data_IF_453825852998
#
_entry.id   IF_453825852998
#
_cell.length_a   1.000
_cell.length_b   1.000
_cell.length_c   1.000
_cell.angle_alpha   90.00
_cell.angle_beta   90.00
_cell.angle_gamma   90.00
#
_symmetry.space_group_name_H-M   'P 1'
#
loop_
_entity.id
_entity.type
_entity.pdbx_description
1 polymer ?
#
# COMPACT_ATOMS: atom_id res chain seq x y z
N UNK A 1 8.33 -0.65 14.80
CA UNK A 1 8.57 0.24 15.53
C UNK A 1 7.25 0.37 16.40
N UNK A 2 6.02 0.89 15.78
CA UNK A 2 5.13 1.47 17.25
C UNK A 2 4.68 0.35 18.50
N UNK A 3 4.56 -0.55 17.77
CA UNK A 3 4.00 -1.67 18.71
C UNK A 3 5.49 -2.15 19.24
N UNK A 4 6.59 -2.25 18.80
CA UNK A 4 7.89 -2.47 19.68
C UNK A 4 7.71 -1.36 20.84
N UNK A 5 7.57 0.12 20.98
CA UNK A 5 7.77 0.98 21.85
C UNK A 5 6.82 0.95 22.26
N UNK A 6 5.39 0.78 22.57
CA UNK A 6 4.25 0.28 23.03
C UNK A 6 4.71 -0.30 24.19
N UNK A 7 4.87 -1.96 23.33
CA UNK A 7 5.85 -2.92 24.61
C UNK A 7 6.55 -2.53 25.35
N UNK A 8 7.60 -1.59 24.82
CA UNK A 8 8.31 -1.34 25.90
C UNK A 8 7.63 -0.33 27.40
N UNK A 9 6.93 0.82 26.15
CA UNK A 9 6.23 1.72 27.18
C UNK A 9 5.63 0.99 28.90
N UNK A 10 4.78 -0.11 28.32
CA UNK A 10 3.87 -0.77 28.37
C UNK A 10 4.58 -1.93 29.96
N UNK A 11 5.64 -1.97 29.54
CA UNK A 11 6.21 -3.07 30.68
C UNK A 11 7.00 -1.93 31.50
N UNK A 12 7.39 -0.90 31.22
CA UNK A 12 8.79 0.07 31.82
C UNK A 12 6.83 0.23 33.03
N UNK A 13 5.65 1.05 32.72
CA UNK A 13 4.85 1.43 33.60
C UNK A 13 4.31 0.58 34.49
N UNK A 14 4.36 -0.76 33.96
CA UNK A 14 3.39 -2.43 34.74
C UNK A 14 5.00 -2.12 35.86
N UNK A 15 6.12 -2.31 35.86
CA UNK A 15 6.92 -2.29 36.94
C UNK A 15 6.80 -1.00 37.62
N UNK A 16 6.71 0.16 37.29
CA UNK A 16 6.70 1.19 38.45
C UNK A 16 5.87 1.33 38.83
N UNK A 17 4.35 0.67 38.48
CA UNK A 17 3.25 0.72 39.02
C UNK A 17 3.00 -0.53 40.04
N UNK A 18 3.95 -1.48 39.70
CA UNK A 18 3.68 -2.62 40.72
C UNK A 18 5.07 -2.14 41.98
N UNK A 19 6.04 -1.69 41.44
CA UNK A 19 7.06 -1.03 42.59
C UNK A 19 6.35 0.10 43.62
N UNK A 20 5.76 1.13 43.12
CA UNK A 20 5.24 2.09 44.25
C UNK A 20 4.09 1.62 45.20
N UNK A 21 3.36 0.35 44.46
CA UNK A 21 1.83 0.07 44.55
C UNK A 21 2.63 -1.14 46.00
N UNK A 22 3.81 -1.05 46.20
CA UNK A 22 3.83 -1.98 47.21
C UNK A 22 3.56 -3.68 47.04
N UNK A 23 3.00 -4.20 45.93
CA UNK A 23 3.27 -5.45 45.50
C UNK A 23 3.77 -6.39 46.11
N UNK A 24 3.63 -7.66 46.99
CA UNK A 24 3.81 -8.84 47.67
C UNK A 24 3.84 -10.21 47.24
N UNK A 25 5.26 -11.06 47.14
CA UNK A 25 4.67 -12.50 46.84
C UNK A 25 4.08 -12.82 45.28
N UNK A 26 3.29 -13.28 44.97
CA UNK A 26 2.74 -13.85 44.06
C UNK A 26 1.34 -12.50 43.13
N UNK A 27 1.58 -11.79 44.01
CA UNK A 27 0.34 -10.54 43.87
C UNK A 27 1.71 -9.82 42.81
N UNK A 28 3.13 -9.59 42.88
CA UNK A 28 4.44 -9.24 42.07
C UNK A 28 3.58 -9.26 40.52
N UNK A 29 3.77 -10.72 40.31
CA UNK A 29 3.71 -11.25 39.19
C UNK A 29 1.96 -11.03 38.33
N UNK A 30 0.90 -11.68 39.20
CA UNK A 30 0.05 -11.21 38.36
C UNK A 30 -0.83 -9.84 38.40
N UNK A 31 0.08 -8.83 39.35
CA UNK A 31 -0.23 -7.49 39.27
C UNK A 31 1.12 -6.89 38.11
N UNK A 32 1.74 -7.35 38.22
CA UNK A 32 3.02 -6.94 36.80
C UNK A 32 2.18 -7.10 35.35
N UNK A 33 1.73 -8.54 35.65
CA UNK A 33 1.12 -8.81 34.21
C UNK A 33 -0.42 -8.46 33.50
N UNK A 34 -1.09 -8.05 34.40
CA UNK A 34 -2.42 -7.27 34.51
C UNK A 34 -2.27 -5.56 34.31
N UNK A 35 -1.10 -5.29 34.96
CA UNK A 35 -0.95 -4.00 34.53
C UNK A 35 -0.41 -3.50 33.19
N UNK A 36 0.65 -4.71 32.37
CA UNK A 36 1.27 -4.76 31.84
C UNK A 36 0.09 -4.90 29.98
N UNK A 37 -0.57 -5.70 30.26
CA UNK A 37 -1.58 -6.26 29.34
C UNK A 37 -2.48 -4.64 29.42
N UNK A 38 -2.96 -4.19 30.71
CA UNK A 38 -4.04 -2.74 30.90
C UNK A 38 -3.32 -1.88 30.10
N UNK A 39 -1.72 -1.49 30.03
CA UNK A 39 -1.04 -0.27 29.98
C UNK A 39 -0.73 -0.44 28.25
N UNK A 40 -0.77 -2.04 27.91
CA UNK A 40 -0.56 -1.55 26.13
C UNK A 40 -1.88 -1.81 24.88
N UNK A 41 -3.33 -2.47 26.46
CA UNK A 41 -4.48 -2.05 25.57
C UNK A 41 -4.56 -0.60 25.62
N UNK A 42 -4.38 -0.28 26.77
CA UNK A 42 -4.49 1.74 27.05
C UNK A 42 -3.62 2.72 25.45
N UNK A 43 -2.41 2.06 25.49
CA UNK A 43 -1.76 2.31 24.52
C UNK A 43 -2.06 2.48 23.02
N UNK A 44 -3.14 0.99 22.60
CA UNK A 44 -3.08 1.04 21.52
C UNK A 44 -4.73 1.63 21.46
N UNK A 45 -5.21 1.72 22.37
CA UNK A 45 -6.29 2.42 22.23
C UNK A 45 -6.44 3.88 21.44
N UNK A 46 -5.32 4.79 22.24
CA UNK A 46 -4.54 5.93 22.41
C UNK A 46 -4.00 5.82 20.79
N UNK A 47 -3.34 4.95 20.24
CA UNK A 47 -2.71 4.92 18.72
C UNK A 47 -4.20 4.88 17.86
N UNK A 48 -4.89 4.14 17.95
CA UNK A 48 -6.38 3.74 17.10
C UNK A 48 -6.66 4.99 17.56
N UNK A 49 -7.17 5.76 18.69
CA UNK A 49 -7.71 7.30 18.81
C UNK A 49 -7.24 8.59 17.60
N UNK A 50 -5.77 8.27 17.61
CA UNK A 50 -5.28 9.12 17.18
C UNK A 50 -5.37 9.06 15.69
N UNK A 51 -5.64 7.39 14.80
CA UNK A 51 -5.92 7.56 13.84
C UNK A 51 -7.01 8.18 13.11
N UNK A 52 -7.78 7.52 14.21
CA UNK A 52 -9.32 8.11 14.34
C UNK A 52 -9.43 9.28 14.46
N UNK A 53 -9.14 10.17 14.86
CA UNK A 53 -9.31 11.46 14.82
C UNK A 53 -9.20 12.33 13.53
N UNK A 54 -7.72 11.64 13.32
CA UNK A 54 -6.92 11.80 12.19
C UNK A 54 -7.98 12.08 10.96
N UNK A 55 -8.87 10.87 10.57
CA UNK A 55 -9.76 10.37 9.69
C UNK A 55 -10.51 11.09 9.83
N UNK A 56 -11.51 11.62 11.39
CA UNK A 56 -12.74 12.01 11.37
C UNK A 56 -12.51 14.00 10.91
N UNK A 57 -11.60 14.56 10.75
CA UNK A 57 -11.62 15.40 10.54
C UNK A 57 -11.51 15.48 8.96
N UNK A 58 -11.33 14.66 8.26
CA UNK A 58 -11.32 14.84 6.44
C UNK A 58 -12.49 14.60 6.28
N UNK A 59 -12.66 16.11 5.24
CA UNK A 59 -13.85 16.15 4.53
C UNK A 59 -13.71 15.80 2.62
N UNK A 60 -14.17 14.41 2.56
CA UNK A 60 -13.61 14.13 1.34
C UNK A 60 -14.83 14.71 0.15
N UNK A 61 -15.55 15.46 0.56
CA UNK A 61 -16.22 16.26 -0.41
C UNK A 61 -15.69 17.58 -0.79
N UNK A 62 -14.30 17.86 -0.43
CA UNK A 62 -13.80 19.03 -0.59
C UNK A 62 -12.46 18.07 -1.14
N UNK A 63 -12.12 18.71 -2.88
CA UNK A 63 -10.96 18.55 -3.82
C UNK A 63 -9.89 18.55 -2.56
N UNK A 64 -8.80 17.44 -2.79
CA UNK A 64 -7.37 17.46 -2.16
C UNK A 64 -6.95 18.15 -3.45
N UNK A 65 -5.95 19.17 -3.30
CA UNK A 65 -5.35 19.52 -3.74
C UNK A 65 -3.56 19.58 -3.77
N UNK A 66 -3.48 19.34 -2.94
CA UNK A 66 -2.01 18.40 -2.52
C UNK A 66 -1.16 17.51 -1.23
N UNK A 67 -0.52 16.86 -1.78
CA UNK A 67 -0.13 15.62 -0.77
C UNK A 67 -0.12 15.93 0.65
N UNK A 68 -0.57 15.09 1.25
CA UNK A 68 -0.66 15.41 2.84
C UNK A 68 0.84 15.01 3.48
N UNK A 69 1.66 15.79 3.65
CA UNK A 69 2.64 15.39 4.71
C UNK A 69 2.69 14.46 5.94
N UNK A 70 1.72 14.87 6.68
CA UNK A 70 1.10 14.58 7.85
C UNK A 70 0.29 13.10 8.05
N UNK A 71 -0.46 12.35 6.97
CA UNK A 71 -0.59 11.34 6.45
C UNK A 71 0.14 10.47 6.30
N UNK A 72 1.58 11.10 4.96
CA UNK A 72 2.57 10.09 4.70
C UNK A 72 3.18 9.78 5.96
N UNK A 73 3.42 10.62 6.96
CA UNK A 73 4.14 10.10 8.22
C UNK A 73 3.25 9.19 8.81
N UNK A 74 2.36 9.44 9.42
CA UNK A 74 1.02 8.54 9.99
C UNK A 74 1.34 7.32 9.18
N UNK A 75 0.67 7.31 7.85
CA UNK A 75 1.02 5.89 7.71
C UNK A 75 2.53 5.32 7.60
N UNK A 76 3.53 5.70 7.58
CA UNK A 76 4.48 5.39 7.47
C UNK A 76 5.01 5.05 9.23
N UNK A 77 4.35 5.28 10.06
CA UNK A 77 4.52 4.97 11.75
C UNK A 77 2.62 3.65 11.46
N UNK A 78 2.28 3.60 10.93
CA UNK A 78 1.63 2.66 11.34
C UNK A 78 1.48 0.97 10.41
N UNK A 79 2.13 1.51 9.17
CA UNK A 79 1.82 0.49 8.47
C UNK A 79 2.57 -0.87 8.72
N UNK A 80 4.20 -0.53 9.37
CA UNK A 80 5.09 -1.80 10.07
C UNK A 80 4.25 -2.57 11.52
N UNK A 81 3.46 -2.09 11.99
CA UNK A 81 2.32 -2.36 13.17
C UNK A 81 1.33 -3.34 12.17
N UNK A 82 0.84 -2.90 11.15
CA UNK A 82 -0.01 -3.39 10.63
C UNK A 82 0.46 -5.01 9.91
N UNK A 83 1.63 -5.04 9.86
CA UNK A 83 2.79 -5.72 8.54
C UNK A 83 2.81 -6.78 9.99
N UNK A 84 3.23 -6.36 11.23
CA UNK A 84 3.58 -7.21 12.26
C UNK A 84 2.24 -8.00 12.50
N UNK A 85 1.09 -7.57 13.31
CA UNK A 85 -0.18 -7.58 12.91
C UNK A 85 -0.95 -8.71 12.75
N UNK A 86 -0.50 -8.44 11.16
CA UNK A 86 -0.90 -9.51 10.10
C UNK A 86 0.24 -10.37 9.43
N UNK A 87 0.99 -10.32 10.37
CA UNK A 87 2.17 -11.77 10.62
C UNK A 87 2.69 -11.45 9.13
N UNK A 88 3.27 -10.55 8.27
CA UNK A 88 3.83 -10.39 6.79
C UNK A 88 5.10 -10.14 7.04
N UNK A 89 5.68 -10.94 6.05
CA UNK A 89 7.19 -10.90 5.93
C UNK A 89 7.48 -10.54 4.19
N UNK A 90 7.54 -8.99 4.51
CA UNK A 90 7.65 -8.32 3.46
C UNK A 90 9.55 -8.79 2.94
N UNK A 91 9.36 -9.81 1.93
CA UNK A 91 10.92 -9.40 0.98
C UNK A 91 11.02 -8.49 0.23
N UNK A 92 11.76 -7.55 0.09
CA UNK A 92 11.66 -6.42 -0.72
C UNK A 92 12.93 -7.10 -1.59
N UNK A 93 12.82 -6.62 -3.07
CA UNK A 93 13.72 -7.36 -3.86
C UNK A 93 14.43 -5.86 -5.04
N UNK A 94 15.15 -5.78 -5.41
CA UNK A 94 15.38 -4.71 -6.81
C UNK A 94 15.03 -2.78 -6.60
N UNK A 95 15.03 -2.79 -5.39
CA UNK A 95 14.51 -1.68 -4.85
C UNK A 95 15.37 -0.59 -5.09
N UNK A 96 16.87 -0.79 -5.40
CA UNK A 96 17.51 0.06 -5.70
C UNK A 96 17.41 0.36 -7.78
N UNK A 97 16.34 0.06 -8.09
CA UNK A 97 16.03 0.01 -9.62
C UNK A 97 15.22 1.43 -9.41
N UNK A 98 14.46 2.04 -8.77
CA UNK A 98 13.74 2.96 -8.22
C UNK A 98 14.34 4.38 -8.67
N UNK A 99 13.79 4.93 -10.14
CA UNK A 99 14.12 6.16 -9.89
C UNK A 99 14.56 7.18 -9.15
N UNK A 100 15.09 7.99 -8.75
CA UNK A 100 16.16 8.27 -7.70
C UNK A 100 15.25 9.85 -7.60
N UNK A 101 15.26 10.51 -8.43
CA UNK A 101 14.90 11.53 -8.92
C UNK A 101 13.51 11.89 -9.83
N UNK A 102 12.13 12.66 -9.72
CA UNK A 102 11.60 12.89 -10.24
C UNK A 102 9.95 12.17 -9.83
N UNK A 103 9.30 11.86 -11.31
CA UNK A 103 7.76 11.44 -10.75
C UNK A 103 7.86 9.87 -11.77
N UNK A 104 7.14 8.60 -11.20
CA UNK A 104 7.15 7.67 -11.98
C UNK A 104 5.74 6.96 -11.89
N UNK A 105 5.18 6.10 -13.05
CA UNK A 105 4.36 5.41 -12.85
C UNK A 105 4.74 3.92 -12.09
N UNK A 106 4.03 3.49 -11.41
CA UNK A 106 4.19 2.26 -10.72
C UNK A 106 3.28 1.45 -11.19
N UNK A 107 3.32 0.43 -11.47
CA UNK A 107 2.48 -1.07 -11.71
C UNK A 107 2.86 -1.95 -11.43
N UNK A 108 1.91 -2.59 -10.88
CA UNK A 108 1.94 -3.83 -9.67
C UNK A 108 0.83 -5.11 -10.41
N UNK A 109 0.74 -5.84 -10.22
CA UNK A 109 -0.05 -7.12 -10.04
C UNK A 109 -0.77 -7.34 -8.93
N UNK A 110 -2.24 -7.64 -9.00
CA UNK A 110 -3.23 -7.36 -7.84
C UNK A 110 -4.15 -8.62 -7.48
N UNK A 111 -3.36 -9.14 -6.08
CA UNK A 111 -3.68 -10.31 -5.28
C UNK A 111 -4.44 -9.88 -3.95
N UNK A 112 -4.76 -8.83 -3.88
CA UNK A 112 -5.09 -8.56 -2.39
C UNK A 112 -5.37 -7.04 -2.33
N UNK A 113 -6.49 -6.94 -1.28
CA UNK A 113 -6.53 -5.10 -0.64
C UNK A 113 -5.31 -5.04 0.06
N UNK A 114 -4.66 -5.69 0.28
CA UNK A 114 -3.37 -5.65 1.53
C UNK A 114 -2.05 -4.57 0.38
N UNK A 115 -2.22 -5.07 -1.05
CA UNK A 115 -1.19 -4.51 -2.08
C UNK A 115 -0.58 -3.40 -1.85
N UNK A 116 -2.03 -2.87 -2.08
CA UNK A 116 -1.34 -0.92 -1.72
C UNK A 116 -0.68 -0.65 -0.53
N UNK A 117 -1.05 -1.13 0.52
CA UNK A 117 -0.81 -1.00 1.93
C UNK A 117 0.68 -1.38 1.73
N UNK A 118 1.45 -2.56 1.57
CA UNK A 118 2.77 -3.06 0.95
C UNK A 118 3.30 -2.07 0.50
N UNK A 119 2.78 -1.98 -0.91
CA UNK A 119 3.59 -0.78 -1.84
C UNK A 119 3.97 0.75 -1.03
N UNK A 120 2.93 0.99 -0.47
CA UNK A 120 3.40 1.94 0.53
C UNK A 120 4.42 1.81 1.51
N UNK A 121 4.29 0.73 2.22
CA UNK A 121 5.20 0.24 3.09
C UNK A 121 6.88 0.48 2.37
N UNK A 122 7.03 -0.14 1.48
CA UNK A 122 8.14 -0.50 1.09
C UNK A 122 8.73 0.43 0.57
N UNK A 123 8.00 1.36 -0.55
CA UNK A 123 8.20 2.81 -1.29
C UNK A 123 7.96 3.96 -0.53
N UNK A 124 8.34 4.36 0.95
CA UNK A 124 7.58 5.64 1.53
C UNK A 124 7.84 6.81 0.75
N UNK A 125 9.01 6.94 0.34
CA UNK A 125 9.41 8.25 -0.81
C UNK A 125 9.15 8.36 -1.49
N UNK A 126 8.42 7.74 -2.36
CA UNK A 126 7.92 7.74 -3.51
C UNK A 126 6.63 8.44 -4.25
N UNK A 127 5.90 8.33 -2.47
CA UNK A 127 4.73 9.63 -2.50
C UNK A 127 3.36 9.15 -3.61
N UNK A 128 3.25 7.88 -3.51
CA UNK A 128 2.69 6.84 -4.53
C UNK A 128 1.06 7.15 -3.88
N UNK A 129 0.29 7.61 -5.10
CA UNK A 129 -0.98 7.93 -5.26
C UNK A 129 -1.91 6.68 -6.18
N UNK A 130 -2.71 6.37 -5.87
CA UNK A 130 -3.58 4.83 -6.18
C UNK A 130 -4.52 5.20 -6.99
N UNK A 131 -4.71 4.94 -8.11
CA UNK A 131 -5.89 4.99 -9.05
C UNK A 131 -6.80 3.69 -7.93
N UNK A 132 -8.16 4.25 -7.51
CA UNK A 132 -8.90 2.89 -6.99
C UNK A 132 -10.09 3.19 -7.12
N UNK A 133 -11.20 2.30 -7.18
CA UNK A 133 -12.64 1.68 -7.65
C UNK A 133 -13.32 3.04 -6.44
N UNK A 134 -14.49 3.36 -6.78
CA UNK A 134 -15.11 4.39 -6.09
C UNK A 134 -15.81 3.80 -5.18
N UNK A 135 -16.10 2.67 -4.94
CA UNK A 135 -16.96 1.99 -3.21
C UNK A 135 -15.56 2.32 -3.02
N UNK A 136 -14.53 2.45 -2.68
CA UNK A 136 -13.40 2.21 -1.67
C UNK A 136 -13.46 3.72 -0.99
N UNK A 137 -13.61 4.59 -1.61
CA UNK A 137 -14.21 6.25 -0.96
C UNK A 137 -14.83 6.11 0.21
N UNK A 138 -15.98 5.28 0.37
CA UNK A 138 -16.81 4.52 1.47
C UNK A 138 -16.13 4.16 2.48
N UNK A 139 -14.86 3.30 2.17
CA UNK A 139 -14.47 2.27 3.43
C UNK A 139 -13.71 3.36 4.62
N UNK A 140 -14.32 2.67 5.70
CA UNK A 140 -13.95 3.28 6.83
C UNK A 140 -12.40 3.37 7.47
N UNK A 141 -12.10 4.75 7.60
CA UNK A 141 -11.02 5.65 7.27
C UNK A 141 -9.76 5.06 6.34
N UNK A 142 -9.92 4.56 5.03
CA UNK A 142 -9.13 4.00 4.22
C UNK A 142 -9.11 5.00 3.20
N UNK A 143 -11.02 5.55 2.99
CA UNK A 143 -11.08 6.14 2.16
C UNK A 143 -10.78 7.87 2.30
N UNK A 144 -10.89 8.30 3.70
CA UNK A 144 -9.76 9.12 4.22
C UNK A 144 -8.60 9.20 4.13
N UNK A 145 -7.96 8.43 4.54
CA UNK A 145 -6.42 8.22 3.57
C UNK A 145 -5.90 8.53 2.61
N UNK A 146 -6.54 7.52 1.60
CA UNK A 146 -6.79 7.72 0.24
C UNK A 146 -7.02 8.99 -0.51
N UNK A 147 -7.96 9.60 0.07
CA UNK A 147 -8.11 11.07 -0.18
C UNK A 147 -6.99 12.27 0.12
N UNK A 148 -6.26 11.74 0.98
CA UNK A 148 -5.11 12.22 1.52
C UNK A 148 -3.77 12.34 0.81
N UNK A 149 -3.86 11.32 0.72
CA UNK A 149 -2.96 10.55 -0.11
C UNK A 149 -3.18 10.87 -1.62
N UNK A 150 -4.11 11.78 -2.13
CA UNK A 150 -3.81 12.08 -3.15
C UNK A 150 -4.83 10.78 -4.09
N UNK A 151 -4.92 10.00 -3.69
CA UNK A 151 -6.00 8.90 -4.50
C UNK A 151 -7.21 8.98 -5.47
N UNK A 152 -7.23 8.39 -6.72
CA UNK A 152 -7.76 9.12 -7.93
C UNK A 152 -8.53 7.97 -7.88
N UNK A 153 -10.27 8.29 -7.83
CA UNK A 153 -11.44 7.46 -8.09
C UNK A 153 -11.63 7.03 -9.59
N UNK A 154 -11.62 5.74 -9.73
CA UNK A 154 -12.43 5.69 -11.17
C UNK A 154 -13.38 5.19 -11.33
N UNK A 155 -14.12 5.49 -12.41
CA UNK A 155 -15.44 4.48 -12.73
C UNK A 155 -14.92 3.90 -14.21
N UNK A 156 -14.89 2.59 -14.18
CA UNK A 156 -14.56 1.56 -14.92
C UNK A 156 -15.48 0.88 -16.10
N UNK A 157 -16.85 1.43 -15.38
CA UNK A 157 -17.74 1.13 -16.70
C UNK A 157 -18.02 2.87 -17.67
N UNK A 158 -17.21 3.72 -17.22
CA UNK A 158 -17.87 5.01 -17.92
C UNK A 158 -16.02 5.54 -18.32
N UNK A 159 -16.13 4.95 -19.60
CA UNK A 159 -14.86 5.56 -20.46
C UNK A 159 -14.45 7.03 -20.35
N UNK A 160 -15.57 7.82 -20.19
CA UNK A 160 -15.49 9.29 -19.96
C UNK A 160 -15.03 9.99 -18.88
N UNK A 161 -15.57 9.07 -17.72
CA UNK A 161 -15.41 9.68 -16.38
C UNK A 161 -13.60 8.96 -16.15
N UNK A 162 -13.96 7.30 -16.60
CA UNK A 162 -11.83 7.11 -16.41
C UNK A 162 -10.95 7.97 -17.25
N UNK A 163 -11.28 8.68 -18.40
CA UNK A 163 -10.52 9.62 -18.62
C UNK A 163 -10.30 10.73 -18.12
N UNK A 164 -10.87 11.13 -17.38
CA UNK A 164 -10.39 12.78 -16.67
C UNK A 164 -10.29 11.85 -15.42
N UNK A 165 -10.13 10.46 -14.87
CA UNK A 165 -8.82 9.79 -13.99
C UNK A 165 -7.72 10.41 -14.16
N UNK A 166 -7.95 9.53 -15.35
CA UNK A 166 -5.94 9.79 -15.97
C UNK A 166 -5.32 10.95 -16.54
N UNK A 167 -6.20 12.15 -17.24
CA UNK A 167 -6.06 13.41 -17.00
C UNK A 167 -5.72 13.92 -15.86
N UNK A 168 -6.63 13.93 -14.61
CA UNK A 168 -5.84 14.11 -13.50
C UNK A 168 -4.56 13.59 -12.83
N UNK A 169 -4.48 12.29 -13.15
CA UNK A 169 -3.30 11.58 -12.48
C UNK A 169 -2.01 12.32 -13.58
N UNK A 170 -2.22 12.31 -14.85
CA UNK A 170 -1.38 13.13 -15.25
C UNK A 170 -1.15 14.51 -14.78
N UNK A 171 -1.93 15.41 -14.58
CA UNK A 171 -1.71 16.69 -14.33
C UNK A 171 -0.79 16.62 -12.62
N UNK A 172 -1.09 15.67 -12.05
CA UNK A 172 -0.60 15.65 -10.71
C UNK A 172 1.14 15.26 -10.91
N UNK A 173 1.05 14.52 -11.50
CA UNK A 173 2.86 13.90 -12.33
C UNK A 173 3.36 15.20 -12.82
N UNK A 174 2.75 15.91 -13.71
CA UNK A 174 3.05 17.07 -14.10
C UNK A 174 3.64 18.28 -12.90
N UNK A 175 2.74 18.39 -12.45
CA UNK A 175 2.54 19.52 -11.08
C UNK A 175 3.91 18.93 -9.63
N UNK A 176 5.13 17.65 -10.06
CA UNK A 176 5.42 17.39 -9.35
C UNK A 176 4.83 17.30 -7.39
N UNK A 177 3.25 16.37 -7.83
CA UNK A 177 3.13 16.35 -6.49
C UNK A 177 3.28 14.97 -5.89
N UNK A 178 2.87 14.05 -7.12
CA UNK A 178 3.10 12.41 -6.49
C UNK A 178 3.64 11.81 -7.50
N UNK A 179 4.36 10.57 -7.40
CA UNK A 179 4.04 9.20 -8.25
C UNK A 179 2.62 8.49 -8.41
N UNK A 180 2.44 7.56 -9.55
CA UNK A 180 1.13 7.24 -9.45
C UNK A 180 1.18 5.56 -9.33
N UNK A 181 0.47 5.35 -8.51
CA UNK A 181 0.18 3.90 -8.85
C UNK A 181 -0.72 3.22 -8.90
N UNK A 182 -1.09 2.27 -9.99
CA UNK A 182 -1.80 1.69 -10.42
C UNK A 182 -1.74 -0.03 -10.90
N UNK A 183 -2.72 -0.61 -10.72
CA UNK A 183 -2.93 -2.33 -10.96
C UNK A 183 -3.56 -2.32 -12.24
N UNK A 184 -2.76 -2.74 -13.23
CA UNK A 184 -3.30 -2.56 -14.63
C UNK A 184 -4.31 -3.55 -15.29
N UNK A 185 -4.68 -4.78 -14.09
CA UNK A 185 -5.33 -5.50 -14.53
C UNK A 185 -7.16 -4.69 -14.45
N UNK A 186 -6.77 -4.37 -13.45
CA UNK A 186 -8.08 -3.10 -13.31
C UNK A 186 -9.25 -3.84 -12.04
N UNK A 187 -8.65 -4.66 -11.80
CA UNK A 187 -9.13 -5.47 -10.43
C UNK A 187 -8.78 -6.72 -9.82
N UNK A 188 -9.03 -6.99 -8.64
CA UNK A 188 -8.20 -7.70 -7.73
C UNK A 188 -8.28 -9.31 -8.21
N UNK A 189 -7.19 -10.08 -8.68
CA UNK A 189 -7.29 -11.43 -8.87
C UNK A 189 -7.73 -12.81 -7.99
N UNK A 190 -8.83 -13.09 -8.61
CA UNK A 190 -9.42 -13.86 -7.45
C UNK A 190 -8.50 -15.69 -7.51
N UNK A 191 -8.18 -15.81 -8.56
CA UNK A 191 -7.66 -16.68 -9.41
C UNK A 191 -5.68 -17.01 -9.22
N UNK A 192 -5.10 -16.08 -8.95
CA UNK A 192 -4.14 -15.81 -8.54
C UNK A 192 -3.48 -15.64 -9.70
N UNK A 193 -3.81 -15.27 -11.14
CA UNK A 193 -2.84 -15.56 -12.31
C UNK A 193 -3.33 -14.05 -12.60
N UNK A 194 -1.99 -14.11 -13.44
CA UNK A 194 -1.54 -12.23 -13.76
C UNK A 194 -2.82 -11.92 -15.38
N UNK A 195 -3.70 -11.35 -15.33
CA UNK A 195 -4.52 -10.98 -16.51
C UNK A 195 -4.13 -9.49 -16.83
N UNK A 196 -4.59 -9.99 -18.43
CA UNK A 196 -4.56 -8.72 -19.51
C UNK A 196 -4.49 -6.95 -18.73
N UNK A 197 -3.21 -6.61 -19.24
CA UNK A 197 -3.19 -5.35 -18.52
C UNK A 197 -4.31 -4.26 -19.45
N UNK A 198 -5.04 -3.47 -18.98
CA UNK A 198 -5.86 -1.97 -19.47
C UNK A 198 -5.02 -1.62 -20.01
N UNK A 199 -4.47 -0.77 -21.41
CA UNK A 199 -3.59 -0.34 -21.53
C UNK A 199 -3.75 1.45 -21.57
N UNK A 200 -5.14 1.88 -21.24
CA UNK A 200 -5.35 3.37 -21.29
C UNK A 200 -4.74 3.54 -19.72
N UNK A 201 -4.23 3.22 -18.82
CA UNK A 201 -3.39 3.52 -17.69
C UNK A 201 -2.06 4.15 -17.97
N UNK A 202 -1.26 2.92 -18.74
CA UNK A 202 0.04 3.52 -19.58
C UNK A 202 -0.04 4.64 -20.24
N UNK A 203 -0.99 5.42 -20.65
CA UNK A 203 -0.88 7.04 -20.91
C UNK A 203 -0.92 7.76 -20.07
N UNK A 204 -0.87 7.63 -18.38
CA UNK A 204 -0.10 8.43 -17.36
C UNK A 204 1.44 8.64 -18.04
N UNK A 205 1.88 7.32 -18.10
CA UNK A 205 3.52 7.92 -18.48
C UNK A 205 4.26 8.13 -19.76
N UNK A 206 3.28 7.91 -21.14
CA UNK A 206 3.38 8.06 -21.81
C UNK A 206 3.32 9.70 -22.50
N UNK A 207 2.52 10.29 -21.87
CA UNK A 207 1.91 11.50 -21.61
C UNK A 207 2.82 12.51 -21.12
N UNK A 208 3.23 12.29 -19.85
CA UNK A 208 4.38 12.84 -18.98
C UNK A 208 5.63 12.66 -18.87
N UNK A 209 5.74 12.22 -19.71
CA UNK A 209 7.36 10.72 -19.80
C UNK A 209 8.25 10.87 -18.88
N UNK A 210 7.37 9.90 -17.92
CA UNK A 210 8.25 9.46 -16.81
C UNK A 210 8.38 7.87 -16.70
N UNK A 211 9.33 7.62 -16.24
CA UNK A 211 9.85 5.99 -15.97
C UNK A 211 8.12 5.11 -15.58
N UNK A 212 8.10 4.12 -16.17
CA UNK A 212 7.37 3.00 -15.68
C UNK A 212 8.07 2.12 -14.98
N UNK A 213 7.91 1.66 -13.50
CA UNK A 213 8.55 0.95 -12.74
C UNK A 213 7.21 -0.45 -12.38
N UNK A 214 7.99 -1.15 -12.46
CA UNK A 214 7.10 -2.79 -12.59
C UNK A 214 7.41 -3.22 -11.60
N UNK A 215 6.88 -3.82 -10.45
CA UNK A 215 6.22 -4.62 -9.61
C UNK A 215 5.83 -5.88 -9.44
N UNK A 216 6.05 -6.84 -9.45
CA UNK A 216 5.07 -8.20 -8.89
C UNK A 216 5.55 -8.23 -7.58
N UNK A 217 4.14 -8.90 -6.97
CA UNK A 217 4.04 -9.32 -5.40
C UNK A 217 3.53 -10.80 -5.43
N UNK A 218 4.06 -11.55 -4.87
CA UNK A 218 3.22 -12.44 -4.71
C UNK A 218 2.65 -13.17 -2.85
N UNK A 219 1.90 -14.14 -2.95
CA UNK A 219 1.34 -14.61 -1.79
C UNK A 219 0.35 -13.67 -1.09
N UNK A 220 0.05 -12.48 -1.08
CA UNK A 220 -0.60 -11.44 0.02
C UNK A 220 -2.07 -11.92 -0.09
N UNK A 221 -2.75 -12.52 -1.21
CA UNK A 221 -4.32 -13.27 -1.11
C UNK A 221 -3.95 -14.23 0.26
N UNK A 222 -2.97 -14.88 0.54
CA UNK A 222 -3.28 -15.96 1.73
C UNK A 222 -2.76 -15.49 2.82
N UNK A 223 -2.99 -13.68 3.20
CA UNK A 223 -2.57 -13.02 4.73
C UNK A 223 -3.21 -13.28 5.76
N UNK A 224 -4.70 -13.45 5.24
CA UNK A 224 -5.82 -13.38 6.13
C UNK A 224 -6.57 -15.30 6.64
N UNK A 225 -6.20 -15.62 5.77
CA UNK A 225 -6.14 -16.94 6.05
C UNK A 225 -4.93 -17.54 6.98
N UNK A 226 -3.65 -17.01 6.57
CA UNK A 226 -2.22 -17.48 7.50
C UNK A 226 -2.61 -16.79 8.73
N UNK A 227 -3.57 -15.54 9.30
CA UNK A 227 -3.17 -15.15 9.86
C UNK A 227 -4.24 -15.85 11.23
N UNK A 228 -5.53 -15.85 10.93
CA UNK A 228 -6.51 -16.68 11.09
C UNK A 228 -5.98 -18.08 12.19
N UNK A 229 -5.11 -18.75 11.10
CA UNK A 229 -4.05 -19.87 11.89
C UNK A 229 -3.07 -19.53 12.61
N UNK A 230 -2.62 -18.31 12.87
CA UNK A 230 -1.32 -18.02 13.03
C UNK A 230 0.02 -18.02 12.79
N UNK A 231 -0.48 -18.27 11.14
CA UNK A 231 0.81 -18.37 10.80
C UNK A 231 1.65 -17.40 10.17
N UNK A 232 2.56 -17.19 9.86
CA UNK A 232 3.26 -16.11 8.99
C UNK A 232 3.04 -16.17 7.22
N UNK A 233 2.79 -15.25 6.68
CA UNK A 233 3.01 -15.05 5.26
C UNK A 233 4.38 -14.26 4.62
N UNK A 234 5.10 -15.38 4.07
CA UNK A 234 6.20 -14.68 3.07
C UNK A 234 5.72 -14.03 2.03
N UNK A 235 5.75 -12.68 1.48
CA UNK A 235 5.29 -12.25 0.54
C UNK A 235 6.38 -11.26 -0.17
N UNK A 236 6.92 -12.29 -0.60
CA UNK A 236 8.16 -11.18 -1.79
C UNK A 236 7.50 -9.94 -2.62
N UNK A 237 8.08 -9.27 -2.70
CA UNK A 237 7.96 -7.82 -3.23
C UNK A 237 9.39 -7.42 -4.17
N UNK A 238 9.11 -7.67 -5.44
CA UNK A 238 10.42 -7.65 -6.74
C UNK A 238 10.06 -6.12 -7.23
N UNK A 239 10.99 -5.36 -7.70
CA UNK A 239 11.06 -4.56 -8.80
C UNK A 239 11.53 -5.29 -10.03
N UNK A 240 10.91 -5.47 -10.83
CA UNK A 240 11.28 -6.31 -12.19
C UNK A 240 11.65 -5.19 -12.82
N UNK A 241 12.10 -4.38 -12.89
CA UNK A 241 12.67 -3.29 -13.83
C UNK A 241 11.81 -1.91 -14.36
N UNK A 242 12.59 -1.19 -15.06
CA UNK A 242 12.03 0.00 -15.01
C UNK A 242 12.04 0.46 -17.01
N UNK A 243 10.68 0.88 -17.31
CA UNK A 243 10.59 0.65 -18.79
C UNK A 243 11.29 2.61 -18.93
N UNK A 244 11.59 3.26 -19.80
CA UNK A 244 12.43 4.18 -19.65
C UNK A 244 11.67 4.75 -20.86
N UNK A 245 11.40 6.56 -20.19
CA UNK A 245 10.66 7.15 -21.66
C UNK A 245 11.00 7.00 -22.85
N UNK A 246 12.78 7.36 -22.81
CA UNK A 246 14.09 7.11 -24.05
C UNK A 246 13.07 6.06 -25.08
N UNK A 247 12.41 5.01 -24.39
CA UNK A 247 11.67 3.77 -25.11
C UNK A 247 10.23 3.98 -25.97
N UNK A 248 9.73 5.16 -25.59
CA UNK A 248 8.35 5.67 -25.56
C UNK A 248 7.97 6.13 -27.34
N UNK A 249 9.09 6.41 -28.12
CA UNK A 249 9.29 6.77 -29.59
C UNK A 249 8.36 6.26 -30.48
N UNK A 250 7.21 6.02 -31.48
CA UNK A 250 7.00 5.24 -32.45
C UNK A 250 6.06 3.79 -31.56
N UNK A 251 5.78 3.98 -30.23
CA UNK A 251 5.05 2.85 -29.45
C UNK A 251 3.64 3.39 -28.91
N UNK A 252 3.17 2.48 -29.49
CA UNK A 252 1.17 2.93 -28.57
C UNK A 252 1.39 2.34 -27.38
N UNK A 253 0.54 3.00 -25.97
CA UNK A 253 0.17 2.06 -24.82
C UNK A 253 -0.30 0.85 -24.89
N UNK A 254 -0.40 0.34 -25.98
CA UNK A 254 -0.78 -0.86 -25.83
C UNK A 254 0.62 -2.24 -26.14
N UNK A 255 1.13 -1.38 -27.02
CA UNK A 255 2.77 -2.00 -27.19
C UNK A 255 3.81 -1.97 -25.68
N UNK A 256 3.45 -0.92 -25.00
CA UNK A 256 4.03 -0.48 -23.67
C UNK A 256 3.46 -1.30 -22.57
N UNK A 257 1.96 -2.08 -22.81
CA UNK A 257 1.26 -2.54 -21.85
C UNK A 257 1.67 -4.23 -22.11
N UNK A 258 1.62 -4.24 -23.26
CA UNK A 258 2.14 -6.01 -23.67
C UNK A 258 3.51 -6.33 -22.76
N UNK A 259 4.46 -5.16 -23.30
CA UNK A 259 6.27 -5.81 -22.88
C UNK A 259 5.75 -5.33 -21.48
N UNK A 260 5.56 -4.92 -20.28
CA UNK A 260 5.17 -4.48 -19.18
C UNK A 260 4.93 -6.36 -18.38
N UNK A 261 3.31 -6.49 -19.55
CA UNK A 261 2.95 -7.85 -19.05
C UNK A 261 3.80 -9.09 -19.22
N UNK A 262 4.54 -9.41 -19.78
CA UNK A 262 5.73 -10.55 -20.51
C UNK A 262 6.44 -10.27 -19.44
N UNK A 263 7.05 -8.85 -19.39
CA UNK A 263 7.79 -9.12 -18.23
C UNK A 263 7.84 -9.51 -17.12
N UNK A 264 6.39 -8.84 -16.29
CA UNK A 264 6.22 -9.10 -14.92
C UNK A 264 5.36 -10.60 -15.12
N UNK A 265 5.09 -11.58 -16.22
CA UNK A 265 4.63 -12.47 -16.26
C UNK A 265 6.34 -13.29 -16.43
N UNK A 266 7.47 -12.88 -16.89
CA UNK A 266 8.16 -13.62 -16.78
C UNK A 266 8.78 -14.19 -15.43
N UNK A 267 8.67 -12.88 -14.48
CA UNK A 267 9.30 -12.84 -13.16
C UNK A 267 8.29 -13.74 -12.13
N UNK A 268 7.35 -13.70 -12.23
CA UNK A 268 5.96 -14.69 -11.81
C UNK A 268 6.21 -15.59 -11.61
N UNK A 269 6.25 -16.41 -13.01
CA UNK A 269 6.66 -17.72 -13.56
C UNK A 269 5.27 -18.08 -13.86
N UNK A 270 5.24 -19.37 -14.80
CA UNK A 270 4.29 -20.12 -15.63
C UNK A 270 3.26 -20.05 -14.82
N UNK A 271 2.94 -20.37 -13.46
CA UNK A 271 2.16 -20.74 -13.07
C UNK A 271 0.99 -19.60 -12.86
N UNK A 272 1.58 -17.85 -13.02
CA UNK A 272 0.71 -16.89 -12.84
C UNK A 272 0.29 -16.83 -14.68
N UNK A 273 0.65 -17.34 -15.12
CA UNK A 273 0.05 -17.73 -17.08
C UNK A 273 -1.30 -17.52 -16.80
N UNK A 274 -2.53 -16.79 -17.56
CA UNK A 274 -3.84 -17.46 -17.97
C UNK A 274 -3.87 -19.05 -18.53
N UNK A 275 -4.61 -19.80 -18.28
CA UNK A 275 -4.64 -21.13 -19.48
C UNK A 275 -5.12 -20.67 -20.50
N UNK A 276 -4.40 -21.14 -21.70
CA UNK A 276 -4.81 -20.78 -22.96
C UNK A 276 -5.76 -21.21 -23.03
N UNK A 277 -6.86 -19.97 -24.14
CA UNK A 277 -7.97 -20.40 -24.63
C UNK A 277 -7.55 -21.19 -25.39
N UNK A 278 -8.33 -22.51 -25.71
CA UNK A 278 -7.99 -23.39 -26.92
C UNK A 278 -9.41 -23.03 -27.85
#
# INVERSE_FOLDING_TARGET
MLLGSMTVLAAIFAVLTCALGHFSGAAIVFGTLGCFVGYWLGLFAIAFAVLWVSCATVDISKPQEQDSKYFRRLIKLYIPAVESLLRMDVQLEGAEQLPKDGRFLLICNHLSILDPVLLLGCFPEAQLAFISKQENADMFLIGKIMHRLMCQLINRENDREALKTILKCIQMIREDQVSVAVFPEGYTSRDGKLHHFRSGVFKIATKTQVPIVMCTVKNTQNIFHNVKRLKKTVVPLHVVGVIQPETYPGRTAVDIAQEAYDKMLADLGPEFALPEEY
#
